data_IF_281244852136
#
_entry.id   IF_281244852136
#
_cell.length_a   1.000
_cell.length_b   1.000
_cell.length_c   1.000
_cell.angle_alpha   90.00
_cell.angle_beta   90.00
_cell.angle_gamma   90.00
#
_symmetry.space_group_name_H-M   'P 1'
#
loop_
_entity.id
_entity.type
_entity.pdbx_description
1 polymer ?
#
# COMPACT_ATOMS: atom_id res chain seq x y z
N UNK A 1 42.92 63.85 -9.44
CA UNK A 1 42.84 63.12 -7.57
C UNK A 1 41.95 62.44 -7.86
N UNK A 2 42.08 60.91 -7.18
CA UNK A 2 40.99 59.98 -7.83
C UNK A 2 39.55 59.45 -7.08
N UNK A 3 39.44 58.83 -8.05
CA UNK A 3 38.06 58.19 -7.53
C UNK A 3 37.89 56.54 -7.22
N UNK A 4 37.87 56.81 -5.90
CA UNK A 4 38.14 55.22 -5.55
C UNK A 4 37.21 54.49 -6.09
N UNK A 5 37.05 53.08 -6.64
CA UNK A 5 35.50 52.66 -6.79
C UNK A 5 35.13 50.78 -5.67
N UNK A 6 34.87 51.47 -4.63
CA UNK A 6 34.82 50.09 -3.85
C UNK A 6 33.53 49.05 -4.11
N UNK A 7 34.65 47.76 -5.17
CA UNK A 7 33.29 46.82 -6.19
C UNK A 7 33.59 45.88 -3.93
N UNK A 8 32.34 46.12 -3.38
CA UNK A 8 31.77 45.17 -2.73
C UNK A 8 31.16 43.74 -2.93
N UNK A 9 32.12 42.42 -3.55
CA UNK A 9 31.90 41.48 -4.13
C UNK A 9 31.20 40.50 -3.06
N UNK A 10 29.59 40.52 -2.83
CA UNK A 10 29.10 39.51 -2.17
C UNK A 10 29.22 38.53 -2.52
N UNK A 11 29.55 37.42 -2.29
CA UNK A 11 30.08 35.90 -2.34
C UNK A 11 28.14 35.29 -1.60
N UNK A 12 27.17 35.11 -2.32
CA UNK A 12 25.98 34.42 -2.66
C UNK A 12 26.24 33.01 -2.35
N UNK A 13 26.83 32.35 -1.36
CA UNK A 13 26.65 30.95 -1.23
C UNK A 13 25.28 30.13 -2.04
N UNK A 14 25.59 29.40 -2.54
CA UNK A 14 24.38 28.68 -3.16
C UNK A 14 24.12 27.36 -2.42
N UNK A 15 23.25 27.70 -1.54
CA UNK A 15 23.04 26.16 -1.09
C UNK A 15 21.87 25.59 -1.54
N UNK A 16 22.34 24.41 -1.52
CA UNK A 16 21.38 23.63 -2.65
C UNK A 16 20.47 23.14 -1.67
N UNK A 17 19.43 23.94 -1.66
CA UNK A 17 17.99 22.78 -0.77
C UNK A 17 17.38 21.62 -1.58
N UNK A 18 17.28 20.62 -0.85
CA UNK A 18 16.63 19.39 -0.92
C UNK A 18 15.04 20.12 -0.97
N UNK A 19 14.03 19.78 -1.69
CA UNK A 19 13.05 20.12 -1.41
C UNK A 19 12.35 18.95 -0.96
N UNK A 20 12.26 18.52 -0.07
CA UNK A 20 11.52 17.45 0.86
C UNK A 20 10.64 18.15 1.74
N UNK A 21 9.28 17.83 1.62
CA UNK A 21 7.83 18.01 1.97
C UNK A 21 7.66 17.49 3.64
N UNK A 22 8.13 18.25 4.48
CA UNK A 22 7.80 18.27 5.88
C UNK A 22 6.64 18.49 6.49
N UNK A 23 5.71 17.83 7.49
CA UNK A 23 4.55 18.33 8.21
C UNK A 23 4.38 17.65 9.08
N UNK A 24 4.77 18.62 10.30
CA UNK A 24 4.53 18.02 12.01
C UNK A 24 6.40 18.09 11.75
N UNK A 25 7.09 18.13 11.17
CA UNK A 25 8.70 17.73 11.28
C UNK A 25 9.38 18.84 10.85
N UNK A 26 11.05 18.98 11.52
CA UNK A 26 11.27 20.28 10.27
C UNK A 26 12.94 19.33 10.35
N UNK A 27 12.88 18.10 10.19
CA UNK A 27 13.64 17.29 9.59
C UNK A 27 13.32 15.60 9.07
N UNK A 28 12.63 16.19 7.91
CA UNK A 28 11.80 15.20 7.18
C UNK A 28 13.19 14.12 6.98
N UNK A 29 13.03 12.74 7.06
CA UNK A 29 13.73 11.77 6.84
C UNK A 29 14.79 11.65 5.23
N UNK A 30 15.74 11.27 5.34
CA UNK A 30 16.80 11.67 3.83
C UNK A 30 16.25 10.80 2.74
N UNK A 31 15.43 9.94 3.40
CA UNK A 31 15.00 8.96 2.05
C UNK A 31 13.27 9.19 1.94
N UNK A 32 12.81 10.33 2.24
CA UNK A 32 11.20 10.71 1.99
C UNK A 32 11.14 11.79 1.47
N UNK A 33 10.28 11.90 0.39
CA UNK A 33 10.14 13.01 -0.36
C UNK A 33 8.59 14.25 0.26
N UNK A 34 7.79 13.18 0.89
CA UNK A 34 6.98 13.44 1.99
C UNK A 34 7.55 12.73 3.20
N UNK A 35 7.35 13.38 4.45
CA UNK A 35 7.41 12.75 5.98
C UNK A 35 6.14 13.68 6.53
N UNK A 36 5.51 13.07 7.40
CA UNK A 36 4.31 13.51 7.91
C UNK A 36 4.75 12.88 9.42
N UNK A 37 4.49 13.79 10.02
CA UNK A 37 4.72 13.37 12.05
C UNK A 37 3.81 13.90 12.62
N UNK A 38 2.82 13.47 13.45
CA UNK A 38 1.99 13.89 14.64
C UNK A 38 2.27 12.84 15.41
N UNK A 39 1.64 13.09 16.82
CA UNK A 39 1.38 11.94 17.88
C UNK A 39 -0.46 11.56 18.01
N UNK A 40 -1.05 12.37 17.66
CA UNK A 40 -2.34 12.27 18.02
C UNK A 40 -3.54 12.95 16.29
N UNK A 41 -2.67 13.11 15.29
CA UNK A 41 -3.36 12.92 14.36
C UNK A 41 -2.95 11.81 12.84
N UNK A 42 -3.77 11.36 11.93
CA UNK A 42 -3.32 10.58 10.75
C UNK A 42 -3.67 11.27 9.61
N UNK A 43 -3.43 10.56 8.39
CA UNK A 43 -3.11 11.38 6.81
C UNK A 43 -4.22 11.11 6.42
N UNK A 44 -5.59 11.86 6.02
CA UNK A 44 -6.42 11.89 5.26
C UNK A 44 -6.21 11.18 3.86
N UNK A 45 -6.38 10.28 3.58
CA UNK A 45 -6.40 9.67 2.12
C UNK A 45 -7.32 10.70 1.23
N UNK A 46 -7.20 11.11 0.01
CA UNK A 46 -8.00 11.04 -1.00
C UNK A 46 -8.82 10.24 -1.12
N UNK A 47 -10.69 10.87 -1.04
CA UNK A 47 -11.88 10.14 -0.88
C UNK A 47 -12.06 10.56 -2.48
N UNK A 48 -12.52 9.06 -3.15
CA UNK A 48 -12.82 8.72 -4.66
C UNK A 48 -13.97 8.06 -4.83
N UNK A 49 -15.07 8.05 -5.66
CA UNK A 49 -15.99 7.72 -5.86
C UNK A 49 -15.65 6.38 -7.38
N UNK A 50 -14.86 5.18 -6.80
CA UNK A 50 -14.90 4.61 -8.43
C UNK A 50 -16.09 4.39 -8.96
N UNK A 51 -16.17 3.93 -10.33
CA UNK A 51 -17.16 3.21 -10.91
C UNK A 51 -17.06 1.67 -11.03
N UNK A 52 -15.51 1.66 -11.48
CA UNK A 52 -15.16 0.17 -11.15
C UNK A 52 -13.85 -0.07 -11.24
N UNK A 53 -12.75 -0.61 -11.38
CA UNK A 53 -11.82 -0.97 -11.20
C UNK A 53 -10.12 -1.01 -12.38
N UNK A 54 -11.64 -0.58 -12.95
CA UNK A 54 -10.81 -0.44 -14.80
C UNK A 54 -11.22 1.62 -14.73
N UNK A 55 -12.03 1.93 -13.66
CA UNK A 55 -12.32 3.78 -13.85
C UNK A 55 -10.78 4.46 -13.60
N UNK A 56 -10.73 5.11 -15.04
CA UNK A 56 -9.75 6.28 -15.29
C UNK A 56 -10.31 7.60 -15.90
N UNK A 57 -11.39 7.68 -15.22
CA UNK A 57 -12.16 8.95 -15.89
C UNK A 57 -12.25 9.64 -14.09
N UNK A 58 -12.47 9.12 -13.21
CA UNK A 58 -12.82 9.72 -11.79
C UNK A 58 -11.62 10.34 -11.23
N UNK A 59 -10.54 9.98 -11.84
CA UNK A 59 -9.29 10.60 -11.07
C UNK A 59 -8.73 10.97 -12.26
N UNK A 60 -8.54 12.38 -12.64
CA UNK A 60 -8.00 13.16 -13.93
C UNK A 60 -6.66 13.52 -13.94
N UNK A 61 -6.08 12.94 -15.21
CA UNK A 61 -4.36 13.47 -15.54
C UNK A 61 -3.83 11.75 -15.48
N UNK A 62 -3.72 11.19 -16.02
CA UNK A 62 -2.73 9.70 -16.46
C UNK A 62 -2.80 9.46 -15.19
N UNK A 63 -3.54 8.17 -14.66
CA UNK A 63 -2.93 7.52 -13.60
C UNK A 63 -1.35 6.77 -13.07
N UNK A 64 -0.80 7.61 -12.48
CA UNK A 64 0.82 6.96 -11.94
C UNK A 64 0.37 5.55 -11.34
N UNK A 65 1.47 4.96 -11.91
CA UNK A 65 1.19 3.62 -11.08
C UNK A 65 1.85 4.01 -9.25
N UNK A 66 1.10 3.06 -8.19
CA UNK A 66 1.25 3.70 -7.35
C UNK A 66 0.54 4.90 -6.32
N UNK A 67 -0.55 5.50 -7.38
CA UNK A 67 -1.74 6.66 -6.66
C UNK A 67 -2.31 5.92 -5.78
N UNK A 68 -2.90 6.40 -4.69
CA UNK A 68 -3.68 5.78 -3.31
C UNK A 68 -4.57 6.49 -3.03
N UNK A 69 -5.67 5.62 -2.97
CA UNK A 69 -7.46 6.27 -2.86
C UNK A 69 -7.80 5.64 -1.91
N UNK A 70 -9.11 6.58 -0.87
CA UNK A 70 -9.88 5.48 -0.89
C UNK A 70 -10.85 5.53 -1.11
N UNK A 71 -11.92 4.64 -1.97
CA UNK A 71 -13.09 4.06 -2.89
C UNK A 71 -13.99 4.35 -1.53
N UNK A 72 -15.43 5.20 -1.85
CA UNK A 72 -16.41 5.21 -1.47
C UNK A 72 -17.43 4.64 -1.48
N UNK A 73 -17.57 4.41 -3.01
CA UNK A 73 -18.55 3.60 -3.82
C UNK A 73 -18.05 2.36 -3.64
N UNK A 74 -19.50 1.53 -3.92
CA UNK A 74 -20.32 0.31 -3.87
C UNK A 74 -21.04 0.23 -5.26
N UNK A 75 -19.72 -0.23 -6.55
CA UNK A 75 -20.58 -0.33 -7.97
C UNK A 75 -19.65 -0.92 -8.68
N UNK A 76 -20.10 -1.98 -9.45
CA UNK A 76 -19.66 -3.32 -10.35
C UNK A 76 -18.96 -3.42 -8.91
N UNK A 77 -17.64 -4.11 -9.72
CA UNK A 77 -16.47 -5.05 -8.82
C UNK A 77 -15.35 -4.05 -7.39
N UNK A 78 -15.89 -2.53 -7.41
CA UNK A 78 -15.33 -1.82 -6.16
C UNK A 78 -16.10 -1.98 -4.90
N UNK A 79 -15.36 -2.03 -3.82
CA UNK A 79 -16.62 -2.07 -2.55
C UNK A 79 -15.31 -1.07 -1.95
N UNK A 80 -16.04 -0.11 -0.66
CA UNK A 80 -15.77 0.53 0.06
C UNK A 80 -14.23 0.19 0.87
N UNK A 81 -13.27 0.60 0.28
CA UNK A 81 -11.54 0.53 0.95
C UNK A 81 -10.69 1.53 0.30
N UNK A 82 -9.62 1.22 0.63
CA UNK A 82 -8.40 1.46 -0.31
C UNK A 82 -7.75 0.79 -1.26
N UNK A 83 -7.34 1.76 -1.99
CA UNK A 83 -6.79 1.21 -3.64
C UNK A 83 -6.01 2.00 -4.10
N UNK A 84 -4.71 0.97 -4.58
CA UNK A 84 -3.65 1.85 -5.54
C UNK A 84 -3.55 1.28 -7.16
N UNK A 85 -3.58 2.39 -7.69
CA UNK A 85 -3.13 2.15 -9.50
C UNK A 85 -2.20 1.12 -9.69
N UNK A 86 -2.33 -0.05 -9.81
CA UNK A 86 -0.99 -0.68 -10.50
C UNK A 86 -0.40 -0.02 -11.91
N UNK A 87 -0.88 0.20 -12.19
CA UNK A 87 -0.68 0.48 -13.98
C UNK A 87 -1.19 0.36 -14.65
N UNK A 88 -2.72 -0.30 -14.07
CA UNK A 88 -3.53 -1.12 -15.27
C UNK A 88 -4.72 -1.14 -14.48
N UNK A 89 -5.07 -1.58 -13.31
CA UNK A 89 -6.56 -1.10 -12.76
C UNK A 89 -6.27 -0.83 -11.57
N UNK A 90 -7.13 -0.42 -10.61
CA UNK A 90 -7.41 -0.03 -9.22
C UNK A 90 -7.14 -1.44 -8.50
N UNK A 91 -6.53 -1.69 -7.31
CA UNK A 91 -5.93 -2.95 -6.54
C UNK A 91 -6.64 -2.59 -5.05
N UNK A 92 -7.28 -3.58 -4.59
CA UNK A 92 -7.81 -3.06 -3.13
C UNK A 92 -5.97 -3.29 -2.49
N UNK A 93 -5.85 -2.58 -1.33
CA UNK A 93 -4.69 -2.62 -0.15
C UNK A 93 -5.80 -3.56 0.69
N UNK A 94 -5.44 -4.70 1.14
CA UNK A 94 -6.02 -5.44 1.90
C UNK A 94 -6.31 -6.59 1.34
N UNK A 95 -6.09 -7.04 0.38
CA UNK A 95 -7.12 -8.15 -0.68
C UNK A 95 -8.33 -8.30 -0.02
N UNK A 96 -8.95 -9.34 -1.15
CA UNK A 96 -10.61 -9.84 -1.24
C UNK A 96 -10.71 -11.14 -0.11
N UNK A 97 -9.08 -11.74 0.09
CA UNK A 97 -9.19 -13.04 0.71
C UNK A 97 -8.33 -13.21 2.05
N UNK A 98 -8.08 -13.45 2.93
CA UNK A 98 -7.62 -14.08 3.84
C UNK A 98 -7.21 -15.37 3.32
N UNK A 99 -5.87 -15.21 3.05
CA UNK A 99 -5.03 -16.46 2.52
C UNK A 99 -4.99 -17.68 3.68
N UNK A 100 -5.45 -17.24 4.86
CA UNK A 100 -5.47 -18.30 5.78
C UNK A 100 -6.49 -18.69 6.59
N UNK A 101 -6.51 -19.78 7.22
CA UNK A 101 -7.25 -20.18 8.27
C UNK A 101 -7.53 -19.84 9.46
N UNK A 102 -8.01 -18.66 10.10
CA UNK A 102 -8.19 -17.89 11.10
C UNK A 102 -8.58 -18.96 12.51
N UNK A 103 -8.19 -18.20 13.61
CA UNK A 103 -8.58 -19.12 14.79
C UNK A 103 -10.21 -19.27 15.43
N UNK A 104 -10.60 -18.48 15.09
CA UNK A 104 -12.22 -18.45 15.16
C UNK A 104 -12.92 -19.12 13.90
N UNK A 105 -12.22 -19.55 12.96
CA UNK A 105 -12.90 -19.92 11.59
C UNK A 105 -12.82 -18.88 10.81
N UNK A 106 -13.39 -19.48 9.32
CA UNK A 106 -13.72 -18.48 8.36
C UNK A 106 -15.21 -18.72 7.85
N UNK A 107 -15.93 -17.89 7.60
CA UNK A 107 -16.90 -17.48 7.31
C UNK A 107 -16.85 -17.42 5.81
N UNK A 108 -17.97 -17.77 4.94
CA UNK A 108 -18.50 -17.69 3.63
C UNK A 108 -17.49 -18.69 2.84
N UNK A 109 -16.87 -19.84 3.31
CA UNK A 109 -16.19 -20.93 2.40
C UNK A 109 -16.91 -21.57 2.00
N UNK A 110 -16.47 -21.78 0.87
CA UNK A 110 -17.44 -23.24 -0.46
C UNK A 110 -15.93 -24.37 -0.57
N UNK A 111 -16.52 -25.54 0.10
CA UNK A 111 -15.88 -26.73 0.23
C UNK A 111 -14.99 -27.33 -0.70
N UNK A 112 -15.67 -26.44 -2.11
CA UNK A 112 -14.86 -27.07 -3.21
C UNK A 112 -13.71 -26.65 -3.98
N UNK A 113 -13.79 -25.30 -2.79
CA UNK A 113 -12.47 -24.52 -3.05
C UNK A 113 -11.01 -23.82 -2.55
N UNK A 114 -12.52 -23.71 -1.28
CA UNK A 114 -11.82 -23.14 0.59
C UNK A 114 -11.72 -24.43 1.12
N UNK A 115 -9.97 -25.10 1.45
CA UNK A 115 -10.24 -25.88 2.36
C UNK A 115 -8.88 -25.87 3.00
N UNK A 116 -8.71 -26.83 4.22
CA UNK A 116 -7.07 -26.87 5.09
C UNK A 116 -6.69 -28.06 4.22
N UNK A 117 -5.80 -27.71 3.38
CA UNK A 117 -5.07 -29.10 3.34
C UNK A 117 -3.86 -28.59 1.40
N UNK A 118 -3.58 -29.22 1.09
CA UNK A 118 -2.47 -29.46 -0.08
C UNK A 118 -3.25 -29.30 -1.33
N UNK A 119 -2.92 -28.84 -2.24
CA UNK A 119 -3.38 -29.25 -4.07
C UNK A 119 -2.93 -29.89 -4.52
N UNK A 120 -1.33 -30.71 -4.34
CA UNK A 120 -0.54 -31.09 -4.96
C UNK A 120 -0.62 -32.75 -4.23
N UNK A 121 0.42 -33.59 -4.62
CA UNK A 121 0.69 -34.95 -4.22
C UNK A 121 1.42 -34.89 -2.94
N UNK A 122 1.12 -33.92 -2.00
CA UNK A 122 2.07 -33.94 -0.56
C UNK A 122 0.78 -34.09 0.25
N UNK A 123 1.40 -34.64 1.69
CA UNK A 123 0.58 -35.11 2.93
C UNK A 123 0.36 -33.86 3.49
N UNK A 124 -0.96 -33.91 4.04
CA UNK A 124 -1.05 -32.34 5.27
C UNK A 124 -0.48 -32.69 6.45
N UNK A 125 0.51 -32.35 7.13
CA UNK A 125 1.04 -32.24 8.34
C UNK A 125 0.82 -31.22 9.26
N UNK A 126 0.15 -32.03 10.25
CA UNK A 126 -0.03 -30.43 11.49
C UNK A 126 1.09 -31.04 12.55
N UNK A 127 1.81 -30.06 13.41
CA UNK A 127 2.84 -30.56 13.88
C UNK A 127 2.64 -29.63 15.31
N UNK A 128 2.92 -29.85 16.83
CA UNK A 128 2.85 -29.11 18.35
C UNK A 128 4.82 -29.60 18.08
N UNK A 129 5.12 -27.48 18.85
CA UNK A 129 6.50 -27.94 18.87
C UNK A 129 7.40 -28.24 18.08
N UNK A 130 7.05 -28.40 16.37
CA UNK A 130 7.94 -28.41 15.45
C UNK A 130 8.15 -30.22 15.53
N UNK A 131 6.86 -30.93 15.80
CA UNK A 131 6.98 -32.48 15.90
C UNK A 131 5.69 -32.89 15.26
N UNK A 132 6.09 -33.69 14.27
CA UNK A 132 4.48 -33.89 13.92
C UNK A 132 3.67 -34.54 14.72
N UNK A 133 2.32 -34.24 14.89
CA UNK A 133 0.99 -35.20 15.68
C UNK A 133 -0.01 -35.47 14.95
N UNK A 134 -0.33 -34.85 13.89
CA UNK A 134 -1.22 -35.80 12.66
C UNK A 134 -0.89 -35.54 10.89
N UNK A 135 -0.87 -36.52 10.30
CA UNK A 135 -0.66 -36.51 9.30
C UNK A 135 -2.29 -37.05 8.07
N UNK A 136 -2.21 -36.31 7.59
CA UNK A 136 -3.46 -36.84 6.66
C UNK A 136 -2.71 -37.32 5.11
N UNK A 137 -3.05 -38.15 4.71
CA UNK A 137 -2.17 -39.18 3.41
C UNK A 137 -2.64 -38.57 2.69
N UNK A 138 -2.07 -38.16 1.17
CA UNK A 138 -2.74 -38.18 -0.02
C UNK A 138 -3.72 -39.10 -0.54
N UNK A 139 -4.42 -39.37 -1.49
CA UNK A 139 -5.02 -41.20 -1.78
C UNK A 139 -3.72 -40.89 -2.78
N UNK A 140 -4.02 -42.96 -2.69
CA UNK A 140 -3.16 -43.70 -3.53
C UNK A 140 -4.19 -43.44 -4.59
N UNK A 141 -3.59 -42.77 -6.19
CA UNK A 141 -4.46 -43.05 -7.24
C UNK A 141 -4.84 -44.33 -7.93
#
# INVERSE_FOLDING_TARGET
>A
MGKIYFLLVTLVGVTISTAQVGIGTTTPAASAMLDVTSTDQGFLMPRVALTSTLDTATIVGAEVTSLLVYNTATVADVSPGFYYWNGAQWVTLGGTVSAAWELLGNAGTNPATNFVGTTDAQDLVIRTNNVETLRVTQPDG
#
